data_IF_495363006989
#
_entry.id   IF_495363006989
#
_cell.length_a   1.000
_cell.length_b   1.000
_cell.length_c   1.000
_cell.angle_alpha   90.00
_cell.angle_beta   90.00
_cell.angle_gamma   90.00
#
_symmetry.space_group_name_H-M   'P 1'
#
loop_
_entity.id
_entity.type
_entity.pdbx_description
1 polymer ?
#
# COMPACT_ATOMS: atom_id res chain seq x y z
N UNK A 1 -7.60 -3.10 5.26
CA UNK A 1 -7.12 -1.97 4.87
C UNK A 1 -8.07 -0.86 4.68
N UNK A 2 -7.09 0.10 5.02
CA UNK A 2 -7.67 1.90 4.81
C UNK A 2 -6.72 2.64 3.82
N UNK A 3 -7.31 3.49 3.02
CA UNK A 3 -6.82 3.84 2.20
C UNK A 3 -7.25 5.68 2.03
N UNK A 4 -6.48 6.35 1.28
CA UNK A 4 -6.55 7.82 0.85
C UNK A 4 -6.04 7.24 -0.44
N UNK A 5 -7.15 6.53 -1.68
CA UNK A 5 -6.53 6.10 -3.08
C UNK A 5 -5.63 6.99 -3.85
N UNK A 6 -4.11 6.48 -4.16
CA UNK A 6 -3.11 7.02 -4.61
C UNK A 6 -4.12 7.55 -5.98
N UNK A 7 -4.92 7.07 -7.20
CA UNK A 7 -5.64 6.98 -7.77
C UNK A 7 -7.10 6.92 -7.76
N UNK A 8 -7.99 8.04 -7.53
CA UNK A 8 -8.94 7.64 -6.95
C UNK A 8 -10.30 6.86 -8.53
N UNK A 9 -9.97 7.02 -9.75
CA UNK A 9 -10.08 6.20 -10.72
C UNK A 9 -9.83 4.53 -11.03
N UNK A 10 -8.93 4.36 -9.94
CA UNK A 10 -8.31 2.60 -10.25
C UNK A 10 -9.00 2.37 -8.52
N UNK A 11 -9.10 2.88 -7.74
CA UNK A 11 -9.25 2.11 -6.26
C UNK A 11 -10.58 2.21 -6.10
N UNK A 12 -11.26 3.24 -6.73
CA UNK A 12 -12.84 3.32 -6.33
C UNK A 12 -13.98 2.55 -6.58
N UNK A 13 -14.30 2.07 -5.04
CA UNK A 13 -15.07 0.78 -4.99
C UNK A 13 -14.25 -0.62 -5.10
N UNK A 14 -12.90 -0.40 -5.33
CA UNK A 14 -12.13 -1.65 -5.12
C UNK A 14 -12.78 -2.30 -3.80
N UNK A 15 -12.58 -3.80 -3.94
CA UNK A 15 -12.62 -4.48 -2.73
C UNK A 15 -11.34 -5.62 -2.72
N UNK A 16 -11.18 -6.23 -1.50
CA UNK A 16 -9.63 -7.71 -1.32
C UNK A 16 -8.90 -6.96 -2.19
N UNK A 17 -8.34 -5.74 -1.59
CA UNK A 17 -6.95 -5.12 -1.78
C UNK A 17 -6.09 -6.00 -1.37
N UNK A 18 -4.89 -6.34 -1.96
CA UNK A 18 -3.58 -7.50 -1.34
C UNK A 18 -2.34 -6.60 -2.20
N UNK A 19 -1.81 -6.28 -1.22
CA UNK A 19 -0.24 -6.00 -1.72
C UNK A 19 0.99 -6.80 -1.20
N UNK A 20 1.53 -7.33 -1.70
CA UNK A 20 2.61 -8.41 -1.77
C UNK A 20 4.07 -7.80 -2.38
N UNK A 21 4.82 -7.50 -1.57
CA UNK A 21 6.42 -7.30 -1.92
C UNK A 21 7.34 -8.76 -1.29
N UNK A 22 8.21 -8.03 -2.68
CA UNK A 22 9.56 -9.49 -2.66
C UNK A 22 10.73 -8.74 -2.86
N UNK A 23 12.07 -8.94 -2.24
CA UNK A 23 12.97 -8.60 -2.30
C UNK A 23 13.43 -9.18 -4.01
N UNK A 24 14.32 -8.62 -4.30
CA UNK A 24 14.93 -9.22 -5.54
C UNK A 24 16.32 -8.94 -5.63
N UNK A 25 17.11 -9.63 -5.20
CA UNK A 25 18.63 -9.29 -5.23
C UNK A 25 19.14 -8.56 -6.76
N UNK A 26 18.66 -8.84 -8.13
CA UNK A 26 18.50 -8.14 -9.26
C UNK A 26 18.17 -6.98 -9.62
N UNK A 27 17.26 -6.56 -8.51
CA UNK A 27 16.55 -5.34 -9.21
C UNK A 27 17.35 -4.41 -7.78
N UNK A 28 17.69 -5.07 -6.74
CA UNK A 28 18.81 -4.83 -5.83
C UNK A 28 19.95 -3.83 -6.65
N UNK A 29 20.53 -5.08 -7.02
CA UNK A 29 22.23 -4.33 -8.09
C UNK A 29 21.90 -3.07 -8.68
N UNK A 30 20.53 -3.78 -9.57
CA UNK A 30 20.08 -2.47 -10.31
C UNK A 30 19.93 -0.89 -9.55
N UNK A 31 19.69 -0.66 -8.68
CA UNK A 31 19.48 0.16 -7.19
C UNK A 31 18.01 0.28 -7.17
N UNK A 32 17.01 -0.67 -7.76
CA UNK A 32 16.10 -0.80 -6.81
C UNK A 32 15.27 -1.38 -5.96
N UNK A 33 15.51 -3.16 -6.01
CA UNK A 33 15.71 -3.81 -4.27
C UNK A 33 14.30 -4.44 -4.18
N UNK A 34 13.60 -4.24 -4.61
CA UNK A 34 12.07 -5.00 -4.63
C UNK A 34 11.04 -4.65 -5.19
N UNK A 35 10.11 -5.72 -5.22
CA UNK A 35 8.85 -6.24 -6.46
C UNK A 35 7.78 -5.37 -5.39
N UNK A 36 6.66 -5.07 -6.60
CA UNK A 36 5.63 -4.90 -5.51
C UNK A 36 4.22 -5.64 -6.39
N UNK A 37 3.33 -6.43 -5.79
CA UNK A 37 2.49 -7.01 -6.71
C UNK A 37 0.84 -6.37 -5.83
N UNK A 38 0.10 -5.74 -6.45
CA UNK A 38 -1.48 -5.24 -5.85
C UNK A 38 -2.23 -6.10 -6.41
N UNK A 39 -3.36 -7.03 -5.79
CA UNK A 39 -4.13 -7.51 -6.43
C UNK A 39 -5.57 -6.69 -5.62
N UNK A 40 -6.73 -6.38 -7.02
CA UNK A 40 -7.50 -6.56 -6.35
C UNK A 40 -8.96 -6.86 -7.06
N UNK A 41 -10.58 -6.67 -6.58
CA UNK A 41 -11.40 -6.79 -7.67
C UNK A 41 -11.87 -5.21 -7.88
N UNK A 42 -12.16 -5.26 -8.76
CA UNK A 42 -12.71 -3.62 -9.48
C UNK A 42 -14.20 -3.45 -8.60
N UNK A 43 -14.49 -2.60 -8.88
CA UNK A 43 -16.15 -2.73 -8.44
C UNK A 43 -17.05 -3.31 -9.52
N UNK A 44 -17.87 -4.12 -9.17
CA UNK A 44 -18.71 -5.02 -9.86
C UNK A 44 -17.84 -5.95 -10.31
N UNK A 45 -16.72 -6.55 -10.43
CA UNK A 45 -16.18 -7.47 -10.66
C UNK A 45 -17.00 -8.77 -9.77
N UNK A 46 -16.41 -10.15 -10.83
CA UNK A 46 -16.92 -11.08 -9.87
C UNK A 46 -15.44 -11.25 -8.67
N UNK A 47 -15.78 -12.35 -7.77
CA UNK A 47 -14.94 -12.86 -6.67
C UNK A 47 -13.47 -13.04 -7.01
N UNK A 48 -13.29 -13.90 -8.66
CA UNK A 48 -12.31 -14.60 -9.40
C UNK A 48 -11.48 -13.43 -10.32
N UNK A 49 -12.29 -12.66 -10.69
CA UNK A 49 -11.93 -11.44 -11.69
C UNK A 49 -11.06 -10.80 -10.75
N UNK A 50 -9.37 -10.85 -10.49
CA UNK A 50 -8.89 -9.90 -9.82
C UNK A 50 -8.15 -9.44 -10.98
N UNK A 51 -8.03 -8.06 -10.15
CA UNK A 51 -7.37 -7.14 -11.33
C UNK A 51 -5.50 -7.11 -10.77
N UNK A 52 -4.58 -7.07 -11.58
CA UNK A 52 -3.15 -6.85 -10.98
C UNK A 52 -2.49 -6.05 -11.17
N UNK A 53 -1.83 -4.91 -10.27
CA UNK A 53 -0.78 -3.85 -10.50
C UNK A 53 0.20 -4.80 -10.17
N UNK A 54 1.46 -4.16 -10.92
CA UNK A 54 2.77 -4.69 -10.43
C UNK A 54 3.16 -3.18 -10.59
N UNK A 55 4.00 -3.12 -9.34
CA UNK A 55 5.64 -1.81 -9.15
C UNK A 55 6.65 -2.50 -8.79
N UNK A 56 7.62 -1.63 -9.08
CA UNK A 56 9.08 -1.81 -8.48
C UNK A 56 9.00 -0.73 -7.53
N UNK A 57 10.16 -1.28 -6.45
CA UNK A 57 10.62 -0.36 -5.36
C UNK A 57 11.89 0.37 -5.12
N UNK A 58 11.75 1.10 -4.99
CA UNK A 58 13.45 1.81 -4.37
C UNK A 58 13.53 2.45 -2.79
N UNK A 59 14.52 1.25 -2.29
CA UNK A 59 14.66 2.07 -0.63
C UNK A 59 15.67 3.47 -1.08
N UNK A 60 15.10 4.40 -0.78
CA UNK A 60 16.18 5.75 -0.05
C UNK A 60 16.11 6.35 1.02
N UNK A 61 15.91 5.97 2.35
CA UNK A 61 16.33 6.49 3.30
C UNK A 61 16.85 6.29 4.21
N UNK A 62 18.34 6.08 3.70
CA UNK A 62 19.48 6.25 4.73
C UNK A 62 19.63 5.13 5.56
N UNK A 63 20.13 5.30 7.04
CA UNK A 63 20.35 4.21 7.50
C UNK A 63 18.82 3.85 8.16
N UNK A 64 17.70 4.55 8.19
CA UNK A 64 16.42 4.01 8.93
C UNK A 64 15.52 4.01 8.16
N UNK A 65 16.20 3.50 6.61
CA UNK A 65 15.03 2.95 5.89
C UNK A 65 13.59 3.15 5.55
N UNK A 66 12.82 4.27 5.99
CA UNK A 66 11.87 4.39 6.07
C UNK A 66 11.04 5.26 4.87
N UNK A 67 12.27 5.74 4.01
CA UNK A 67 11.61 6.61 2.67
C UNK A 67 12.03 5.45 1.62
N UNK A 68 11.18 5.47 0.58
CA UNK A 68 11.04 4.49 -0.10
C UNK A 68 10.66 5.36 -1.25
N UNK A 69 10.35 4.66 -2.67
CA UNK A 69 9.65 5.30 -3.66
C UNK A 69 9.49 3.96 -4.41
N UNK A 70 8.41 4.29 -5.33
CA UNK A 70 7.22 3.14 -6.26
C UNK A 70 7.20 3.85 -7.77
N UNK A 71 7.43 3.10 -8.45
CA UNK A 71 6.64 2.95 -9.74
C UNK A 71 6.15 1.75 -10.67
N UNK A 72 4.71 1.97 -11.43
CA UNK A 72 4.02 1.10 -11.92
C UNK A 72 4.49 0.59 -13.13
N UNK A 73 4.79 -0.89 -13.48
CA UNK A 73 5.06 -1.35 -14.79
C UNK A 73 3.68 -1.47 -15.49
N UNK A 74 4.21 -0.42 -16.49
CA UNK A 74 3.09 0.13 -17.43
C UNK A 74 3.61 -0.97 -19.17
N UNK A 75 3.23 -2.23 -19.08
CA UNK A 75 3.19 -2.66 -19.90
C UNK A 75 4.87 -3.14 -20.35
N UNK A 76 4.84 -3.55 -19.02
CA UNK A 76 6.13 -3.99 -18.44
C UNK A 76 7.51 -3.16 -18.80
N UNK A 77 6.92 -1.89 -19.25
CA UNK A 77 8.00 -0.34 -18.66
C UNK A 77 7.76 -0.32 -17.90
N UNK A 78 9.10 0.33 -16.87
CA UNK A 78 9.10 1.64 -15.62
C UNK A 78 9.33 2.26 -15.54
N UNK A 79 7.87 3.57 -15.28
CA UNK A 79 8.26 4.70 -16.22
C UNK A 79 9.61 5.94 -15.13
N UNK A 80 10.31 7.01 -15.43
CA UNK A 80 11.49 7.17 -15.10
C UNK A 80 10.76 7.84 -13.97
N UNK A 81 9.97 8.53 -13.44
CA UNK A 81 8.95 8.90 -12.51
C UNK A 81 9.25 8.10 -11.15
N UNK A 82 9.40 8.16 -10.31
CA UNK A 82 9.28 7.35 -8.78
C UNK A 82 8.48 7.98 -8.06
N UNK A 83 7.62 7.79 -7.70
CA UNK A 83 6.54 8.21 -6.90
C UNK A 83 6.84 7.71 -5.18
N UNK A 84 7.16 8.85 -4.44
CA UNK A 84 7.56 8.50 -2.73
C UNK A 84 6.89 7.50 -1.91
N UNK A 85 7.13 6.73 -1.35
CA UNK A 85 6.03 5.76 -0.37
C UNK A 85 7.12 6.09 0.53
N UNK A 86 6.32 6.18 1.90
CA UNK A 86 6.99 6.81 3.26
C UNK A 86 6.48 5.67 4.29
N UNK A 87 7.39 5.33 4.94
CA UNK A 87 6.68 4.42 6.01
C UNK A 87 6.56 5.44 7.80
N UNK A 88 5.53 5.10 7.30
CA UNK A 88 5.32 6.00 9.26
C UNK A 88 5.34 5.52 10.47
N UNK A 89 4.63 4.07 10.12
CA UNK A 89 4.50 2.69 11.65
C UNK A 89 4.72 1.68 10.52
N UNK A 90 5.46 0.84 11.14
CA UNK A 90 5.34 -0.75 11.01
C UNK A 90 5.12 -1.56 11.92
N UNK A 91 4.39 -2.57 12.31
CA UNK A 91 4.79 -3.51 13.35
C UNK A 91 5.02 -5.04 11.96
N UNK A 92 5.93 -5.63 11.89
CA UNK A 92 6.12 -6.59 10.44
C UNK A 92 5.33 -7.59 10.76
N UNK A 93 4.77 -7.32 12.22
CA UNK A 93 3.60 -9.01 12.25
C UNK A 93 2.05 -8.74 12.05
N UNK A 94 2.04 -7.01 12.17
CA UNK A 94 0.83 -6.55 12.46
C UNK A 94 0.26 -5.65 11.25
N UNK A 95 0.86 -4.83 10.57
CA UNK A 95 0.66 -3.64 10.39
C UNK A 95 2.08 -3.17 9.59
N UNK A 96 0.83 -2.36 8.12
CA UNK A 96 1.84 -1.11 7.53
C UNK A 96 1.21 0.13 7.30
N UNK A 97 1.68 1.47 8.33
CA UNK A 97 1.07 2.30 7.40
C UNK A 97 2.29 3.27 7.13
N UNK A 98 2.50 3.56 5.71
CA UNK A 98 2.38 4.44 4.64
C UNK A 98 1.81 5.64 4.10
N UNK A 99 2.42 6.15 3.86
CA UNK A 99 2.03 7.69 2.81
C UNK A 99 2.78 8.10 1.53
N UNK A 100 1.91 8.56 0.62
CA UNK A 100 2.58 9.06 -0.66
C UNK A 100 3.05 10.84 -0.20
N UNK A 101 4.66 10.82 -0.31
CA UNK A 101 5.23 12.49 -0.46
C UNK A 101 4.49 13.28 0.69
N UNK A 102 4.02 14.50 0.11
CA UNK A 102 2.97 15.12 1.11
C UNK A 102 1.98 14.84 1.66
N UNK A 103 1.71 13.67 1.89
CA UNK A 103 0.24 13.45 2.56
C UNK A 103 -1.22 12.93 1.05
N UNK A 104 -0.02 12.79 -0.17
CA UNK A 104 -0.76 13.11 -1.18
C UNK A 104 -2.16 12.10 -1.54
N UNK A 105 -1.47 10.37 -0.84
CA UNK A 105 -2.24 9.16 -0.14
C UNK A 105 -1.82 8.53 0.67
N UNK A 106 -2.37 7.87 1.20
CA UNK A 106 -2.31 7.21 2.71
C UNK A 106 -2.73 5.55 2.41
N UNK A 107 -2.22 4.62 3.09
CA UNK A 107 -2.02 3.42 3.63
C UNK A 107 -2.06 2.79 4.81
N UNK A 108 -3.32 2.27 5.65
CA UNK A 108 -3.77 1.46 6.64
C UNK A 108 -3.77 0.16 5.99
N UNK A 109 -2.97 -1.35 6.06
CA UNK A 109 -2.58 -2.42 5.44
C UNK A 109 -2.46 -3.12 7.13
N UNK A 110 -2.86 -4.54 6.79
CA UNK A 110 -2.71 -5.06 7.98
C UNK A 110 -2.40 -6.81 7.52
N UNK A 111 -1.47 -7.44 8.21
CA UNK A 111 -1.38 -8.89 8.00
C UNK A 111 -2.32 -9.90 7.42
N UNK A 112 -3.39 -9.45 8.62
CA UNK A 112 -4.58 -10.39 8.68
C UNK A 112 -6.00 -9.75 7.65
N UNK A 113 -6.46 -10.26 7.18
CA UNK A 113 -7.84 -9.66 6.34
C UNK A 113 -8.82 -9.08 7.52
N UNK A 114 -8.97 -10.12 8.68
CA UNK A 114 -9.73 -9.18 10.42
C UNK A 114 -8.77 -8.68 10.90
N UNK A 115 -8.19 -7.74 11.05
CA UNK A 115 -7.62 -7.61 12.37
C UNK A 115 -7.85 -7.66 13.91
N UNK A 116 -7.18 -7.85 14.89
CA UNK A 116 -7.70 -7.65 16.18
C UNK A 116 -8.58 -6.72 16.45
N UNK A 117 -9.95 -7.22 16.82
CA UNK A 117 -10.75 -5.85 17.56
C UNK A 117 -9.93 -4.39 18.00
N UNK A 118 -10.09 -3.57 17.74
CA UNK A 118 -9.75 -2.09 17.94
C UNK A 118 -8.22 -1.93 17.47
N UNK A 119 -7.77 -2.54 16.80
CA UNK A 119 -6.24 -3.23 16.33
C UNK A 119 -6.23 -1.40 15.22
N UNK A 120 -6.99 -1.49 14.51
CA UNK A 120 -7.40 -0.23 13.13
C UNK A 120 -7.63 0.90 13.91
N UNK A 121 -8.91 0.82 14.67
CA UNK A 121 -9.02 2.11 15.77
C UNK A 121 -7.89 3.20 16.39
N UNK A 122 -6.98 1.98 17.03
CA UNK A 122 -5.93 2.50 17.49
C UNK A 122 -5.02 3.18 16.97
N UNK A 123 -4.63 2.52 15.62
CA UNK A 123 -3.90 3.22 14.77
C UNK A 123 -4.34 4.71 13.96
N UNK A 124 -5.45 4.44 13.65
CA UNK A 124 -5.92 5.75 13.41
C UNK A 124 -6.44 6.69 14.49
N UNK A 125 -6.19 6.32 15.60
CA UNK A 125 -6.49 7.74 16.78
C UNK A 125 -4.51 8.01 16.68
N UNK A 126 -3.90 7.03 16.39
CA UNK A 126 -2.19 7.34 16.31
C UNK A 126 -2.15 8.35 15.22
N UNK A 127 -2.53 8.58 14.13
CA UNK A 127 -2.29 8.92 12.84
C UNK A 127 -3.34 10.31 13.18
N UNK A 128 -4.24 10.46 13.75
CA UNK A 128 -5.25 11.79 13.76
C UNK A 128 -4.13 12.39 14.78
N UNK A 129 -3.41 12.20 15.80
CA UNK A 129 -2.47 12.90 16.97
C UNK A 129 -1.84 13.25 15.91
N UNK A 130 -1.08 13.03 14.96
CA UNK A 130 -0.27 13.63 13.87
C UNK A 130 -0.39 14.25 13.06
N UNK A 131 -1.86 14.74 13.19
CA UNK A 131 -2.22 15.73 11.85
C UNK A 131 -3.12 15.24 10.88
N UNK A 132 -3.17 13.72 10.24
CA UNK A 132 -3.76 13.33 9.68
C UNK A 132 -4.81 13.03 9.32
N UNK A 133 -5.83 13.69 8.61
CA UNK A 133 -7.31 13.84 8.52
C UNK A 133 -7.65 12.26 8.07
N UNK A 134 -8.04 11.79 9.20
CA UNK A 134 -8.58 10.06 9.24
C UNK A 134 -9.95 9.96 8.36
N UNK A 135 -10.46 11.06 8.28
CA UNK A 135 -11.71 11.30 8.13
C UNK A 135 -11.96 11.23 6.27
N UNK A 136 -11.10 11.35 5.73
CA UNK A 136 -10.43 10.92 4.20
C UNK A 136 -10.12 9.22 4.05
N UNK A 137 -9.62 8.43 5.04
CA UNK A 137 -9.86 7.62 5.11
C UNK A 137 -11.03 6.21 4.18
N UNK A 138 -10.65 5.81 3.31
CA UNK A 138 -12.03 5.21 3.17
C UNK A 138 -11.60 3.41 3.21
N UNK A 139 -12.02 2.76 4.39
CA UNK A 139 -12.63 1.34 4.39
C UNK A 139 -12.32 0.48 3.50
N UNK A 140 -11.45 -0.31 3.06
CA UNK A 140 -11.43 -1.67 2.08
C UNK A 140 -12.05 -2.76 2.46
N UNK A 141 -13.21 -2.96 1.58
CA UNK A 141 -13.93 -4.25 1.59
C UNK A 141 -13.16 -5.48 1.82
N UNK A 142 -13.17 -5.99 2.37
CA UNK A 142 -12.73 -7.71 2.26
C UNK A 142 -13.82 -8.54 2.12
N UNK A 143 -14.06 -9.63 1.21
CA UNK A 143 -14.76 -10.97 1.12
C UNK A 143 -14.49 -11.76 1.26
N UNK A 144 -14.33 -12.73 1.79
CA UNK A 144 -14.33 -14.47 2.17
C UNK A 144 -13.80 -14.86 3.66
N UNK A 145 -14.04 -16.07 3.58
CA UNK A 145 -13.79 -16.53 4.74
C UNK A 145 -12.24 -17.25 4.95
N UNK A 146 -11.68 -16.54 5.77
CA UNK A 146 -10.36 -17.02 6.41
C UNK A 146 -9.58 -18.44 5.38
#
# INVERSE_FOLDING_TARGET
>A
QQQVPALAFLEAGARNGVEQYEWDESLAEAGGGFSVTYTFNRAGAAEDDLTTVRQRGWVSGGEQGAGWKVAPLLGGFCPPVRLPFIILDVEPSAHLVCTGGAGSWMYVMTRERRPAPGMVEALLTKLEATGVDVAKLMPMEHTGTS
#
